data_IF_049887104095
#
_entry.id   IF_049887104095
#
_cell.length_a   1.000
_cell.length_b   1.000
_cell.length_c   1.000
_cell.angle_alpha   90.00
_cell.angle_beta   90.00
_cell.angle_gamma   90.00
#
_symmetry.space_group_name_H-M   'P 1'
#
loop_
_entity.id
_entity.type
_entity.pdbx_description
1 polymer ?
#
# COMPACT_ATOMS: atom_id res chain seq x y z
N UNK A 1 -57.89 7.71 -14.52
CA UNK A 1 -56.55 8.24 -14.56
C UNK A 1 -55.34 7.03 -13.98
N UNK A 2 -54.63 6.32 -14.25
CA UNK A 2 -53.50 6.08 -14.23
C UNK A 2 -53.63 4.74 -12.63
N UNK A 3 -53.24 3.58 -13.32
CA UNK A 3 -52.46 2.59 -12.10
C UNK A 3 -51.20 3.09 -12.16
N UNK A 4 -50.82 2.55 -10.93
CA UNK A 4 -49.52 2.07 -10.94
C UNK A 4 -49.30 1.87 -9.55
N UNK A 5 -48.63 0.08 -9.23
CA UNK A 5 -47.99 -0.40 -8.00
C UNK A 5 -46.63 0.02 -7.89
N UNK A 6 -45.99 -0.06 -7.06
CA UNK A 6 -44.23 0.15 -6.71
C UNK A 6 -43.80 0.11 -5.53
N UNK A 7 -43.41 -1.46 -5.23
CA UNK A 7 -42.33 -1.52 -4.53
C UNK A 7 -42.31 -1.20 -3.18
N UNK A 8 -41.68 -2.01 -2.20
CA UNK A 8 -40.98 -1.74 -0.91
C UNK A 8 -39.35 -1.68 -1.20
N UNK A 9 -39.50 -0.58 -1.10
CA UNK A 9 -38.01 -0.05 -1.52
C UNK A 9 -36.96 -0.28 0.10
N UNK A 10 -36.55 -1.62 -0.04
CA UNK A 10 -34.92 -2.02 1.08
C UNK A 10 -33.80 -0.69 0.25
N UNK A 11 -33.58 -0.06 1.14
CA UNK A 11 -31.84 -0.11 1.52
C UNK A 11 -31.73 0.09 3.16
N UNK A 12 -31.57 -0.24 4.32
CA UNK A 12 -31.22 -0.12 5.40
C UNK A 12 -29.67 -0.77 5.17
N UNK A 13 -28.78 -1.12 4.93
CA UNK A 13 -27.67 -1.89 4.86
C UNK A 13 -26.31 -1.57 4.00
N UNK A 14 -25.97 -0.37 4.76
CA UNK A 14 -24.47 -0.07 4.43
C UNK A 14 -24.03 0.31 5.23
N UNK A 15 -23.80 -0.49 6.58
CA UNK A 15 -23.89 -0.05 7.66
C UNK A 15 -22.47 -1.38 8.13
N UNK A 16 -21.33 -1.94 7.57
CA UNK A 16 -20.42 -1.84 8.31
C UNK A 16 -18.90 -1.46 7.20
N UNK A 17 -18.75 -0.31 7.59
CA UNK A 17 -17.26 0.26 6.66
C UNK A 17 -16.39 0.23 7.95
N UNK A 18 -15.84 -0.29 8.61
CA UNK A 18 -14.02 -0.26 9.52
C UNK A 18 -14.04 -1.25 9.98
N UNK A 19 -13.25 -2.16 9.32
CA UNK A 19 -11.92 -2.39 9.34
C UNK A 19 -10.93 -2.62 8.70
N UNK A 20 -10.39 -0.97 8.73
CA UNK A 20 -8.90 -0.84 8.09
C UNK A 20 -8.69 0.77 8.04
N UNK A 21 -9.63 1.77 8.21
CA UNK A 21 -10.10 3.00 8.61
C UNK A 21 -9.11 4.38 9.26
N UNK A 22 -8.76 3.11 10.00
CA UNK A 22 -7.57 3.88 11.56
C UNK A 22 -6.52 3.45 11.07
N UNK A 23 -6.16 3.90 9.61
CA UNK A 23 -4.23 3.96 9.89
C UNK A 23 -4.16 5.26 9.32
N UNK A 24 -3.09 6.55 9.31
CA UNK A 24 -3.07 7.95 9.07
C UNK A 24 -1.88 7.18 7.86
N UNK A 25 -1.85 6.05 7.33
CA UNK A 25 -1.08 5.23 6.67
C UNK A 25 -2.09 4.81 5.74
N UNK A 26 -3.47 5.14 5.30
CA UNK A 26 -3.89 4.72 4.45
C UNK A 26 -3.94 6.08 3.42
N UNK A 27 -3.77 6.28 2.23
CA UNK A 27 -4.00 7.48 1.04
C UNK A 27 -5.11 8.00 1.47
N UNK A 28 -6.21 7.45 1.57
CA UNK A 28 -7.87 7.41 2.50
C UNK A 28 -8.83 7.41 0.63
N UNK A 29 -7.85 7.01 -0.39
CA UNK A 29 -8.65 6.54 -1.51
C UNK A 29 -9.04 4.86 -1.55
N UNK A 30 -9.72 4.70 -0.72
CA UNK A 30 -10.27 3.00 -1.13
C UNK A 30 -10.91 2.62 -2.42
N UNK A 31 -10.71 2.21 -2.95
CA UNK A 31 -11.22 1.12 -4.22
C UNK A 31 -11.84 -0.28 -4.22
N UNK A 32 -12.81 -0.33 -4.75
CA UNK A 32 -13.09 -2.09 -5.02
C UNK A 32 -11.82 -3.21 -5.45
N UNK A 33 -11.89 -4.01 -5.12
CA UNK A 33 -10.81 -4.94 -5.59
C UNK A 33 -11.58 -6.23 -6.07
N UNK A 34 -10.86 -6.97 -6.93
CA UNK A 34 -11.19 -8.28 -7.53
C UNK A 34 -10.00 -8.91 -8.09
N UNK A 35 -9.52 -10.11 -7.70
CA UNK A 35 -8.76 -10.69 -8.76
C UNK A 35 -8.27 -10.70 -10.05
N UNK A 36 -9.84 -10.24 -11.28
CA UNK A 36 -9.44 -10.70 -12.13
C UNK A 36 -8.53 -9.17 -12.84
N UNK A 37 -9.49 -7.63 -11.71
CA UNK A 37 -8.55 -6.34 -11.87
C UNK A 37 -6.85 -6.77 -11.77
N UNK A 38 -6.45 -7.42 -10.65
CA UNK A 38 -5.10 -7.77 -11.34
C UNK A 38 -3.95 -8.56 -12.53
N UNK A 39 -5.14 -9.29 -13.11
CA UNK A 39 -5.35 -9.82 -14.08
C UNK A 39 -4.85 -9.37 -15.12
N UNK A 40 -6.20 -8.37 -15.38
CA UNK A 40 -6.27 -7.89 -16.63
C UNK A 40 -5.06 -6.59 -16.50
N UNK A 41 -5.06 -6.05 -15.40
CA UNK A 41 -3.51 -5.02 -15.63
C UNK A 41 -2.15 -5.20 -16.06
N UNK A 42 -1.99 -7.01 -15.24
CA UNK A 42 -1.06 -8.03 -15.91
C UNK A 42 -0.79 -7.97 -17.24
N UNK A 43 -2.10 -8.16 -17.80
CA UNK A 43 -1.87 -8.92 -19.42
C UNK A 43 -1.91 -7.41 -20.03
N UNK A 44 -2.56 -5.99 -19.70
CA UNK A 44 -2.70 -5.03 -20.50
C UNK A 44 -0.73 -4.90 -20.58
N UNK A 45 -0.31 -4.71 -19.67
CA UNK A 45 1.27 -4.02 -19.47
C UNK A 45 1.99 -5.36 -20.40
N UNK A 46 1.69 -6.51 -19.91
CA UNK A 46 2.21 -7.35 -21.17
C UNK A 46 2.36 -7.29 -22.50
N UNK A 47 1.19 -6.49 -23.10
CA UNK A 47 1.19 -6.10 -24.66
C UNK A 47 2.27 -4.69 -24.88
N UNK A 48 2.55 -4.23 -23.83
CA UNK A 48 3.21 -3.27 -23.67
C UNK A 48 5.06 -3.38 -23.95
N UNK A 49 5.56 -2.74 -24.80
CA UNK A 49 7.15 -2.50 -25.20
C UNK A 49 7.92 -2.59 -23.49
N UNK A 50 9.06 -3.16 -23.79
CA UNK A 50 9.74 -3.09 -22.38
C UNK A 50 10.13 -1.43 -22.02
N UNK A 51 9.76 -0.96 -21.04
CA UNK A 51 10.55 0.10 -20.58
C UNK A 51 11.79 0.92 -20.36
N UNK A 52 12.51 -0.32 -19.95
CA UNK A 52 14.12 -0.34 -19.47
C UNK A 52 14.11 -0.43 -18.56
N UNK A 53 15.42 0.03 -17.69
CA UNK A 53 15.62 0.47 -16.66
C UNK A 53 15.04 1.15 -15.28
N UNK A 54 14.39 1.27 -14.30
CA UNK A 54 14.11 2.09 -13.60
C UNK A 54 14.90 3.55 -13.22
N UNK A 55 14.19 4.54 -13.08
CA UNK A 55 14.78 6.09 -13.25
C UNK A 55 16.42 5.87 -11.83
N UNK A 56 17.42 6.18 -12.07
CA UNK A 56 18.50 6.20 -11.21
C UNK A 56 17.61 7.01 -9.68
N UNK A 57 18.12 5.92 -8.88
CA UNK A 57 18.33 7.09 -7.31
C UNK A 57 18.51 8.39 -7.75
N UNK A 58 18.12 9.54 -6.86
CA UNK A 58 18.96 10.23 -5.87
C UNK A 58 20.38 10.46 -6.04
N UNK A 59 21.07 11.09 -5.89
CA UNK A 59 22.79 11.51 -5.60
C UNK A 59 22.86 10.36 -4.24
N UNK A 60 22.01 10.90 -3.17
CA UNK A 60 22.05 11.20 -1.89
C UNK A 60 21.68 9.02 -1.34
N UNK A 61 21.19 8.89 -2.08
CA UNK A 61 20.04 7.14 -2.01
C UNK A 61 21.42 6.29 -2.49
N UNK A 62 21.69 6.77 -3.77
CA UNK A 62 23.02 6.19 -4.78
C UNK A 62 24.23 5.81 -4.65
N UNK A 63 24.95 7.21 -3.49
CA UNK A 63 26.20 7.11 -3.14
C UNK A 63 26.18 6.76 -1.70
N UNK A 64 24.87 6.43 -1.40
CA UNK A 64 24.50 5.83 0.43
C UNK A 64 26.07 4.79 1.03
N UNK A 65 26.49 5.33 2.00
CA UNK A 65 27.51 4.62 2.63
C UNK A 65 27.10 3.26 3.14
N UNK A 66 27.33 2.23 3.48
CA UNK A 66 26.71 0.99 4.35
C UNK A 66 26.50 1.62 5.39
N UNK A 67 27.18 2.31 6.17
CA UNK A 67 26.93 2.79 7.60
C UNK A 67 26.05 3.67 7.60
N UNK A 68 25.78 4.79 6.31
CA UNK A 68 24.88 5.41 6.65
C UNK A 68 23.31 4.53 6.47
N UNK A 69 23.30 3.54 5.37
CA UNK A 69 22.35 2.97 5.26
C UNK A 69 21.74 2.18 6.42
N UNK A 70 22.83 1.51 7.60
CA UNK A 70 22.18 0.90 8.32
C UNK A 70 22.05 1.62 9.59
N UNK A 71 22.41 3.28 9.62
CA UNK A 71 21.91 4.25 10.60
C UNK A 71 20.35 4.31 10.41
N UNK A 72 19.86 3.91 9.16
CA UNK A 72 18.49 4.30 9.19
C UNK A 72 17.48 2.71 9.72
N UNK A 73 17.15 3.20 10.44
CA UNK A 73 15.94 2.07 11.38
C UNK A 73 14.61 2.09 11.37
N UNK A 74 13.99 1.13 11.44
CA UNK A 74 12.59 1.14 11.12
C UNK A 74 12.26 0.93 12.52
N UNK A 75 10.87 2.19 12.71
CA UNK A 75 10.39 2.21 14.19
C UNK A 75 8.86 1.39 14.21
N UNK A 76 9.13 0.64 14.94
CA UNK A 76 8.23 -0.84 15.16
C UNK A 76 6.90 -0.44 15.86
N UNK A 77 6.63 0.38 15.99
CA UNK A 77 5.55 1.44 16.49
C UNK A 77 4.92 2.01 15.45
N UNK A 78 5.71 2.30 14.25
CA UNK A 78 5.30 2.64 13.31
C UNK A 78 4.86 1.71 11.96
N UNK A 79 4.81 0.44 12.18
CA UNK A 79 3.98 -0.75 11.54
C UNK A 79 2.65 -0.27 11.13
N UNK A 80 2.62 -1.20 9.56
CA UNK A 80 1.23 -1.36 8.97
C UNK A 80 0.05 -2.07 10.00
N UNK A 81 -0.22 -2.50 10.91
CA UNK A 81 -0.71 -3.17 11.83
C UNK A 81 -0.66 -3.04 12.78
N UNK A 82 0.49 -1.86 13.50
CA UNK A 82 1.05 -2.00 14.88
C UNK A 82 -0.55 -1.84 15.57
N UNK A 83 -1.50 -1.25 15.72
CA UNK A 83 -2.42 -1.20 16.12
C UNK A 83 -3.89 -2.09 16.36
N UNK A 84 -3.56 -3.30 15.58
CA UNK A 84 -4.30 -4.63 15.70
C UNK A 84 -3.72 -5.16 16.45
N UNK A 85 -4.94 -5.55 17.71
CA UNK A 85 -5.32 -6.04 18.65
C UNK A 85 -4.76 -7.76 18.39
N UNK A 86 -3.80 -8.35 19.30
CA UNK A 86 -3.47 -9.99 18.89
C UNK A 86 -3.31 -10.06 17.71
N UNK A 87 -2.80 -8.91 16.93
CA UNK A 87 -2.28 -9.80 15.41
C UNK A 87 -1.00 -10.37 15.39
N UNK A 88 -1.50 -11.61 14.56
CA UNK A 88 -0.44 -12.87 14.32
C UNK A 88 1.00 -12.35 13.48
N UNK A 89 0.67 -11.14 12.53
CA UNK A 89 1.63 -10.73 11.71
C UNK A 89 1.66 -8.99 11.54
N UNK A 90 3.04 -8.79 11.62
CA UNK A 90 2.98 -7.91 11.04
C UNK A 90 3.89 -7.10 9.61
N UNK A 91 3.70 -5.94 9.51
CA UNK A 91 4.28 -5.53 8.08
C UNK A 91 5.05 -4.76 8.26
N UNK A 92 6.91 -3.95 8.11
CA UNK A 92 7.42 -3.54 8.44
C UNK A 92 7.51 -3.32 6.89
N UNK A 93 8.68 -1.69 6.61
CA UNK A 93 9.05 -1.14 4.88
C UNK A 93 10.43 -1.01 5.26
N UNK A 94 10.99 -1.64 4.09
CA UNK A 94 12.62 -1.30 4.24
C UNK A 94 12.73 -0.25 2.99
N UNK A 95 14.15 1.09 3.47
CA UNK A 95 14.37 2.05 3.00
C UNK A 95 14.95 1.86 1.33
N UNK A 96 14.70 2.47 0.49
CA UNK A 96 15.56 2.00 -0.68
C UNK A 96 17.15 2.71 -0.38
N UNK A 97 17.98 2.42 -1.24
CA UNK A 97 19.54 2.61 -1.05
C UNK A 97 20.60 1.42 -1.47
N UNK A 98 22.02 1.22 -1.66
CA UNK A 98 22.52 0.19 -2.21
C UNK A 98 22.22 -0.29 -3.45
N UNK A 99 21.62 -1.57 -3.39
CA UNK A 99 21.11 -2.36 -4.49
C UNK A 99 19.71 -2.03 -4.78
N UNK A 100 18.93 -1.63 -3.70
CA UNK A 100 17.79 -1.50 -3.78
C UNK A 100 17.15 -0.08 -4.82
N UNK A 101 17.16 -0.19 -5.59
CA UNK A 101 17.55 1.44 -7.22
C UNK A 101 15.62 1.71 -7.47
N UNK A 102 14.77 0.59 -7.16
CA UNK A 102 13.43 0.65 -7.61
C UNK A 102 12.36 0.64 -6.51
N UNK A 103 11.43 1.70 -6.89
CA UNK A 103 10.03 2.23 -5.78
C UNK A 103 9.85 1.07 -6.08
N UNK A 104 8.69 0.51 -5.24
CA UNK A 104 7.68 -0.17 -4.77
C UNK A 104 6.44 0.26 -4.85
N UNK A 105 5.32 0.62 -5.22
CA UNK A 105 4.22 0.99 -4.93
C UNK A 105 3.41 -0.15 -4.43
N UNK A 106 2.69 0.08 -3.00
CA UNK A 106 2.01 -0.93 -2.18
C UNK A 106 0.74 -0.18 -1.81
N UNK A 107 0.05 -1.59 -1.92
CA UNK A 107 -1.43 -1.74 -1.52
C UNK A 107 -1.75 -2.47 -0.64
N UNK A 108 -2.21 -2.23 0.59
CA UNK A 108 -3.17 -3.20 1.39
C UNK A 108 -4.37 -3.82 0.79
N UNK A 109 -5.14 -4.57 0.90
CA UNK A 109 -6.09 -5.49 0.21
C UNK A 109 -6.83 -6.08 1.03
N UNK A 110 -7.85 -6.04 1.21
CA UNK A 110 -9.09 -7.50 1.63
C UNK A 110 -9.69 -7.86 0.59
N UNK A 111 -10.68 -8.80 0.98
CA UNK A 111 -11.72 -9.44 -0.06
C UNK A 111 -12.24 -8.56 -0.91
N UNK A 112 -12.72 -7.20 -0.73
CA UNK A 112 -13.60 -6.25 -1.46
C UNK A 112 -12.69 -5.26 -1.77
N UNK A 113 -11.66 -4.54 -1.38
CA UNK A 113 -11.05 -3.59 -1.21
C UNK A 113 -9.61 -3.29 -1.47
N UNK A 114 -9.27 -2.23 -1.94
CA UNK A 114 -8.08 -2.15 -2.53
C UNK A 114 -7.62 -0.53 -1.51
N UNK A 115 -6.42 -0.48 -0.67
CA UNK A 115 -6.36 1.06 -0.36
C UNK A 115 -4.61 1.33 -0.60
N UNK A 116 -4.02 2.47 -1.27
CA UNK A 116 -2.51 2.58 -1.37
C UNK A 116 -1.87 2.90 -0.05
N UNK A 117 -1.09 2.61 0.64
CA UNK A 117 -0.34 2.41 1.50
C UNK A 117 0.64 3.80 1.62
N UNK A 118 -0.03 4.64 1.95
CA UNK A 118 1.41 6.08 2.19
C UNK A 118 2.17 6.25 2.82
N UNK A 119 3.39 6.37 2.39
CA UNK A 119 4.83 6.24 2.86
C UNK A 119 4.96 7.84 3.81
N UNK A 120 5.44 7.76 4.92
CA UNK A 120 6.06 8.89 5.45
C UNK A 120 7.28 8.59 6.23
N UNK A 121 8.09 8.55 5.72
CA UNK A 121 9.71 8.32 6.10
C UNK A 121 10.11 9.58 7.76
N UNK A 122 9.86 8.87 8.70
CA UNK A 122 10.45 9.50 9.83
C UNK A 122 11.68 10.23 9.81
N UNK A 123 11.59 11.14 9.65
CA UNK A 123 12.88 12.30 9.72
C UNK A 123 13.83 11.84 8.69
N UNK A 124 13.70 13.50 7.71
CA UNK A 124 15.24 13.54 6.86
C UNK A 124 15.45 13.28 5.38
N UNK A 125 14.45 12.67 4.91
CA UNK A 125 14.83 12.13 3.44
C UNK A 125 12.79 12.49 2.61
N UNK A 126 12.74 13.36 2.62
CA UNK A 126 11.07 13.15 1.73
C UNK A 126 11.13 12.53 0.59
N UNK A 127 9.96 11.30 0.33
CA UNK A 127 9.32 11.10 -0.93
C UNK A 127 9.85 9.37 -1.40
N UNK A 128 10.55 8.42 -0.59
CA UNK A 128 11.45 6.98 -0.13
C UNK A 128 10.22 6.17 -0.13
N UNK A 129 10.35 5.33 -1.11
CA UNK A 129 9.28 4.08 -1.25
C UNK A 129 10.01 2.72 -0.99
N UNK A 130 9.39 1.87 -0.44
CA UNK A 130 9.93 0.95 0.33
C UNK A 130 9.78 -0.47 -0.26
N UNK A 131 9.98 -1.82 0.36
CA UNK A 131 9.91 -3.32 0.30
C UNK A 131 9.36 -3.56 1.43
N UNK A 132 8.56 -4.70 1.56
CA UNK A 132 8.13 -5.27 2.65
C UNK A 132 8.40 -6.44 3.27
N UNK A 133 8.36 -6.33 4.16
CA UNK A 133 8.90 -7.24 5.33
C UNK A 133 7.69 -8.07 6.21
N UNK A 134 7.13 -9.25 5.85
CA UNK A 134 6.24 -10.00 6.61
C UNK A 134 7.07 -10.64 7.71
N UNK A 135 6.56 -10.76 8.63
CA UNK A 135 6.92 -11.44 10.31
C UNK A 135 6.05 -11.59 10.91
N UNK A 136 6.21 -13.04 11.56
CA UNK A 136 5.21 -13.75 12.50
C UNK A 136 5.32 -13.18 13.88
N UNK A 137 4.65 -12.65 14.58
CA UNK A 137 4.59 -12.13 16.51
C UNK A 137 4.69 -13.11 17.03
#
# INVERSE_FOLDING_TARGET
>A
MAAVCGTSGIASLFSQAAFAADSDIADGQTQRFDFSILQSMAHDLAQTAWRGAPRPLPDTLATMTPQAYNSIQYDAEKSLWHNVENRQLDAQFFHMGMGFRRRVRMFSVDQQHIWRVKFTFARSCSNTTMQVLIQNN
#
